data_IF_774927791213
#
_entry.id   IF_774927791213
#
_cell.length_a   1.000
_cell.length_b   1.000
_cell.length_c   1.000
_cell.angle_alpha   90.00
_cell.angle_beta   90.00
_cell.angle_gamma   90.00
#
_symmetry.space_group_name_H-M   'P 1'
#
loop_
_entity.id
_entity.type
_entity.pdbx_description
1 polymer ?
#
# COMPACT_ATOMS: atom_id res chain seq x y z
N UNK A 1 76.08 -20.27 19.54
CA UNK A 1 74.97 -21.38 19.51
C UNK A 1 73.44 -20.88 20.08
N UNK A 2 72.67 -20.20 19.38
CA UNK A 2 71.94 -19.28 20.24
C UNK A 2 69.98 -19.77 19.47
N UNK A 3 69.88 -20.54 20.15
CA UNK A 3 68.54 -20.99 19.59
C UNK A 3 67.34 -19.96 19.96
N UNK A 4 66.86 -19.97 18.22
CA UNK A 4 65.80 -18.92 18.49
C UNK A 4 64.51 -19.85 18.58
N UNK A 5 63.78 -19.42 19.51
CA UNK A 5 62.63 -20.06 19.76
C UNK A 5 61.60 -19.42 19.43
N UNK A 6 60.90 -19.87 18.39
CA UNK A 6 60.19 -19.16 17.19
C UNK A 6 58.89 -19.21 18.46
N UNK A 7 57.93 -18.08 18.92
CA UNK A 7 56.91 -17.81 19.97
C UNK A 7 55.90 -18.84 18.84
N UNK A 8 54.89 -19.41 19.21
CA UNK A 8 54.32 -20.14 18.00
C UNK A 8 52.85 -18.93 17.83
N UNK A 9 52.70 -18.27 16.83
CA UNK A 9 51.41 -17.30 16.28
C UNK A 9 50.33 -17.54 17.01
N UNK A 10 50.08 -17.60 17.84
CA UNK A 10 48.39 -17.81 18.72
C UNK A 10 47.53 -17.19 17.59
N UNK A 11 46.60 -18.00 17.12
CA UNK A 11 45.30 -17.80 16.04
C UNK A 11 44.84 -17.50 17.11
N UNK A 12 43.98 -15.57 16.78
CA UNK A 12 43.15 -15.38 17.11
C UNK A 12 42.23 -15.65 17.32
N UNK A 13 41.72 -16.41 18.60
CA UNK A 13 40.58 -17.18 19.23
C UNK A 13 40.01 -15.80 18.77
N UNK A 14 38.73 -16.54 17.64
CA UNK A 14 37.15 -15.55 17.90
C UNK A 14 36.94 -16.19 19.15
N UNK A 15 36.25 -14.44 19.89
CA UNK A 15 35.62 -13.98 20.93
C UNK A 15 34.38 -14.58 20.38
N UNK A 16 33.81 -15.71 20.76
CA UNK A 16 32.54 -16.03 20.85
C UNK A 16 31.78 -15.78 22.12
N UNK A 17 30.87 -13.89 21.57
CA UNK A 17 30.01 -13.49 22.75
C UNK A 17 28.86 -14.75 22.82
N UNK A 18 28.72 -15.64 24.49
CA UNK A 18 27.89 -15.69 24.94
C UNK A 18 26.84 -14.82 24.81
N UNK A 19 25.45 -15.31 25.04
CA UNK A 19 24.13 -14.83 25.54
C UNK A 19 24.24 -15.18 26.82
N UNK A 20 23.10 -14.56 27.55
CA UNK A 20 23.19 -14.10 29.03
C UNK A 20 22.45 -16.32 29.37
N UNK A 21 22.71 -16.65 28.14
CA UNK A 21 21.83 -18.07 28.65
C UNK A 21 23.01 -18.78 27.85
N UNK A 22 24.32 -18.98 27.91
CA UNK A 22 25.21 -19.71 27.31
C UNK A 22 25.53 -20.11 25.84
N UNK A 23 24.49 -19.86 24.88
CA UNK A 23 24.70 -19.66 23.71
C UNK A 23 25.31 -18.64 22.69
N UNK A 24 26.04 -19.80 21.75
CA UNK A 24 27.26 -18.79 20.71
C UNK A 24 26.74 -17.83 19.80
N UNK A 25 26.30 -16.99 20.18
CA UNK A 25 25.71 -15.65 18.93
C UNK A 25 26.96 -15.37 17.92
N UNK A 26 26.52 -16.48 16.89
CA UNK A 26 26.56 -16.29 15.19
C UNK A 26 26.52 -15.01 14.96
N UNK A 27 27.58 -14.17 14.42
CA UNK A 27 27.65 -13.00 13.95
C UNK A 27 26.71 -13.17 12.20
N UNK A 28 25.36 -13.00 12.33
CA UNK A 28 24.39 -13.06 11.11
C UNK A 28 23.29 -12.16 11.47
N UNK A 29 23.75 -10.90 11.26
CA UNK A 29 22.93 -9.87 11.12
C UNK A 29 21.81 -9.69 9.86
N UNK A 30 21.59 -10.70 9.42
CA UNK A 30 21.02 -10.57 7.81
C UNK A 30 19.65 -10.06 7.93
N UNK A 31 18.91 -10.18 9.06
CA UNK A 31 17.74 -9.54 9.37
C UNK A 31 17.52 -8.31 9.61
N UNK A 32 18.84 -7.42 10.69
CA UNK A 32 18.76 -6.04 10.25
C UNK A 32 19.27 -5.64 9.11
N UNK A 33 20.05 -6.12 8.76
CA UNK A 33 20.37 -5.41 6.94
C UNK A 33 19.08 -5.99 5.92
N UNK A 34 18.25 -6.46 6.10
CA UNK A 34 17.71 -6.63 5.39
C UNK A 34 16.31 -4.98 5.49
N UNK A 35 15.97 -5.15 7.18
CA UNK A 35 15.08 -3.91 7.37
C UNK A 35 15.84 -2.50 7.62
N UNK A 36 17.13 -2.56 7.44
CA UNK A 36 17.69 -1.35 6.72
C UNK A 36 17.96 -1.12 5.56
N UNK A 37 17.89 -2.11 4.83
CA UNK A 37 17.09 -1.73 3.05
C UNK A 37 16.48 -1.53 2.64
N UNK A 38 15.01 -2.22 3.65
CA UNK A 38 13.73 -1.86 3.59
C UNK A 38 13.19 -0.74 3.91
N UNK A 39 14.14 0.27 5.44
CA UNK A 39 13.52 1.68 5.10
C UNK A 39 14.44 2.43 4.82
N UNK A 40 15.48 2.36 3.83
CA UNK A 40 15.95 3.54 3.15
C UNK A 40 14.67 3.13 2.05
N UNK A 41 14.57 2.18 1.25
CA UNK A 41 13.45 2.19 0.07
C UNK A 41 12.16 2.76 0.71
N UNK A 42 11.68 2.26 1.88
CA UNK A 42 10.29 2.99 2.00
C UNK A 42 10.77 4.95 2.34
N UNK A 43 11.81 5.15 2.41
CA UNK A 43 11.90 6.62 2.53
C UNK A 43 12.59 7.42 1.70
N UNK A 44 13.29 6.73 0.68
CA UNK A 44 13.03 7.06 -0.61
C UNK A 44 11.51 7.35 -1.37
N UNK A 45 11.12 6.02 -1.50
CA UNK A 45 9.21 6.28 -1.93
C UNK A 45 8.56 7.14 -1.23
N UNK A 46 9.15 7.87 -0.10
CA UNK A 46 8.04 8.99 0.99
C UNK A 46 8.33 10.50 -0.28
N UNK A 47 10.25 10.64 -0.28
CA UNK A 47 10.52 11.55 -0.77
C UNK A 47 9.92 11.63 -2.54
N UNK A 48 10.32 10.41 -2.76
CA UNK A 48 9.70 10.66 -4.08
C UNK A 48 8.25 10.80 -4.47
N UNK A 49 7.60 10.41 -3.94
CA UNK A 49 5.93 11.12 -3.75
C UNK A 49 5.89 12.61 -3.72
N UNK A 50 6.56 12.88 -2.10
CA UNK A 50 6.90 13.81 -1.82
C UNK A 50 6.93 15.09 -3.15
N UNK A 51 7.73 14.57 -3.51
CA UNK A 51 8.74 15.99 -4.39
C UNK A 51 7.80 15.53 -6.04
N UNK A 52 7.37 14.25 -6.26
CA UNK A 52 6.90 14.24 -7.84
C UNK A 52 5.30 13.91 -7.90
N UNK A 53 4.75 13.89 -6.93
CA UNK A 53 3.38 13.44 -6.88
C UNK A 53 2.27 14.74 -5.54
N UNK A 54 2.50 15.97 -5.86
CA UNK A 54 1.82 17.19 -5.53
C UNK A 54 1.25 16.94 -4.38
N UNK A 55 1.41 17.88 -3.40
CA UNK A 55 0.88 17.67 -2.17
C UNK A 55 -0.70 17.32 -1.46
N UNK A 56 -1.02 16.63 -2.60
CA UNK A 56 -3.03 16.17 -2.58
C UNK A 56 -3.42 15.42 -1.77
N UNK A 57 -2.38 14.53 -0.91
CA UNK A 57 -2.38 13.60 0.39
C UNK A 57 -1.22 13.34 1.16
N UNK A 58 -1.54 13.49 2.29
CA UNK A 58 -0.76 13.57 3.27
C UNK A 58 0.04 11.69 3.18
N UNK A 59 -0.62 10.63 2.84
CA UNK A 59 -0.72 9.24 2.50
C UNK A 59 1.25 8.92 2.21
N UNK A 60 1.89 9.97 1.72
CA UNK A 60 3.40 9.57 1.59
C UNK A 60 4.04 9.58 2.57
N UNK A 61 3.85 10.31 3.80
CA UNK A 61 4.40 10.20 5.49
C UNK A 61 3.97 8.51 6.54
N UNK A 62 3.22 8.17 5.69
CA UNK A 62 2.76 6.64 6.67
C UNK A 62 4.75 5.78 6.00
N UNK A 63 5.24 6.00 5.16
CA UNK A 63 6.04 5.21 4.64
C UNK A 63 6.88 5.88 5.16
N UNK A 64 7.16 7.26 5.35
CA UNK A 64 8.07 7.38 6.35
C UNK A 64 8.27 6.92 7.71
N UNK A 65 6.56 7.07 8.13
CA UNK A 65 7.08 6.61 9.87
C UNK A 65 7.37 4.84 9.87
N UNK A 66 6.55 4.25 8.56
CA UNK A 66 7.35 2.65 8.61
C UNK A 66 8.90 2.39 8.19
N UNK A 67 9.34 3.42 7.26
CA UNK A 67 10.65 3.54 7.08
C UNK A 67 11.75 3.70 8.09
N UNK A 68 11.33 4.65 8.89
CA UNK A 68 11.41 4.82 10.65
C UNK A 68 11.47 3.75 11.44
N UNK A 69 10.06 3.40 11.40
CA UNK A 69 9.94 2.02 12.27
C UNK A 69 10.93 0.91 11.81
N UNK A 70 11.18 0.73 10.56
CA UNK A 70 12.25 -0.49 10.53
C UNK A 70 13.91 0.05 10.68
N UNK A 71 14.15 1.26 10.65
CA UNK A 71 15.68 1.94 10.83
C UNK A 71 15.73 1.87 12.30
N UNK A 72 14.77 2.01 12.91
CA UNK A 72 14.64 1.68 14.62
C UNK A 72 14.90 0.38 14.88
N UNK A 73 14.14 -0.40 14.76
CA UNK A 73 14.27 -1.84 15.03
C UNK A 73 15.09 -2.35 14.60
N UNK A 74 15.67 -2.47 13.13
CA UNK A 74 17.10 -2.89 12.81
C UNK A 74 17.93 -2.05 13.85
N UNK A 75 18.17 -1.19 13.98
CA UNK A 75 19.20 -0.34 15.17
C UNK A 75 18.79 -1.26 16.34
N UNK A 76 17.79 -1.78 16.99
CA UNK A 76 17.91 -2.17 18.42
C UNK A 76 18.03 -3.95 17.53
N UNK A 77 18.50 -4.30 16.93
CA UNK A 77 18.61 -5.78 16.43
C UNK A 77 20.16 -5.78 16.58
N UNK A 78 20.78 -4.70 15.83
CA UNK A 78 22.48 -4.49 16.32
C UNK A 78 22.91 -3.95 17.24
N UNK A 79 22.04 -3.49 18.24
CA UNK A 79 22.60 -3.17 19.39
C UNK A 79 22.26 -4.47 20.40
N UNK A 80 23.06 -5.06 20.67
CA UNK A 80 22.66 -6.26 21.83
C UNK A 80 22.32 -6.03 23.27
N UNK A 81 23.25 -4.47 23.44
CA UNK A 81 22.75 -4.16 24.96
C UNK A 81 21.11 -4.40 24.85
N UNK A 82 20.66 -3.30 24.33
CA UNK A 82 19.36 -3.23 24.08
C UNK A 82 17.89 -3.99 23.73
N UNK A 83 18.68 -4.56 22.80
CA UNK A 83 18.10 -5.99 22.67
C UNK A 83 17.98 -7.13 23.45
N UNK A 84 19.15 -7.21 24.80
CA UNK A 84 18.77 -7.99 25.43
C UNK A 84 17.91 -7.42 26.98
N UNK A 85 18.08 -5.92 26.68
CA UNK A 85 17.22 -4.95 27.64
C UNK A 85 15.64 -5.55 27.59
N UNK A 86 15.22 -5.33 26.02
CA UNK A 86 14.05 -5.95 26.04
C UNK A 86 13.26 -7.40 26.39
N UNK A 87 12.10 -7.54 27.24
CA UNK A 87 11.70 -8.58 27.71
C UNK A 87 11.10 -9.42 26.62
N UNK A 88 11.61 -10.49 26.56
CA UNK A 88 11.45 -11.85 25.78
C UNK A 88 9.56 -11.83 25.51
N UNK A 89 8.84 -11.60 25.82
CA UNK A 89 7.63 -11.64 25.78
C UNK A 89 7.26 -10.45 25.09
N UNK A 90 7.45 -9.24 25.16
CA UNK A 90 7.80 -7.97 24.27
C UNK A 90 8.01 -8.25 22.59
N UNK A 91 9.08 -8.94 22.60
CA UNK A 91 9.55 -9.70 21.37
C UNK A 91 8.64 -10.78 20.48
N UNK A 92 7.93 -11.75 21.22
CA UNK A 92 6.95 -12.30 21.28
C UNK A 92 5.80 -11.97 20.55
N UNK A 93 5.15 -11.01 21.57
CA UNK A 93 4.10 -9.96 20.83
C UNK A 93 4.25 -9.70 19.58
N UNK A 94 5.47 -8.59 19.63
CA UNK A 94 5.65 -7.89 18.65
C UNK A 94 5.66 -8.89 17.30
N UNK A 95 6.31 -9.51 17.16
CA UNK A 95 6.90 -10.77 15.78
C UNK A 95 4.87 -11.42 15.56
N UNK A 96 4.23 -11.79 16.44
CA UNK A 96 2.72 -12.14 16.15
C UNK A 96 1.82 -11.34 15.90
N UNK A 97 1.78 -10.14 16.31
CA UNK A 97 1.09 -9.03 15.64
C UNK A 97 1.91 -8.93 14.36
N UNK A 98 2.64 -8.37 13.57
CA UNK A 98 2.93 -8.27 12.70
C UNK A 98 2.67 -9.98 11.77
N UNK A 99 2.61 -10.61 12.01
CA UNK A 99 2.32 -11.69 11.95
C UNK A 99 0.72 -11.95 11.48
N UNK A 100 0.29 -11.52 12.45
CA UNK A 100 -1.39 -11.54 12.35
C UNK A 100 -1.82 -10.60 11.42
N UNK A 101 -1.39 -8.94 11.24
CA UNK A 101 -1.44 -8.19 10.21
C UNK A 101 -1.24 -8.62 8.56
N UNK A 102 0.55 -9.54 8.41
CA UNK A 102 0.48 -10.19 7.46
C UNK A 102 -1.16 -11.12 6.65
N UNK A 103 -1.29 -11.63 7.43
CA UNK A 103 -2.03 -12.64 6.97
C UNK A 103 -3.24 -12.37 6.70
N UNK A 104 -3.78 -11.16 7.54
CA UNK A 104 -5.12 -10.25 7.69
C UNK A 104 -4.71 -9.27 6.25
N UNK A 105 -3.93 -8.34 5.65
CA UNK A 105 -3.33 -8.11 4.40
C UNK A 105 -3.66 -9.13 3.74
N UNK A 106 -3.27 -10.07 3.53
CA UNK A 106 -3.16 -11.42 2.63
C UNK A 106 -4.55 -12.27 2.27
N UNK A 107 -5.35 -12.24 3.34
CA UNK A 107 -7.06 -12.39 3.07
C UNK A 107 -7.36 -11.34 2.36
N UNK A 108 -7.28 -9.91 2.84
CA UNK A 108 -8.04 -9.20 2.11
C UNK A 108 -7.29 -9.14 0.45
N UNK A 109 -6.13 -8.74 0.16
CA UNK A 109 -5.70 -9.10 -1.34
C UNK A 109 -6.52 -10.23 -2.10
N UNK A 110 -6.43 -10.83 -1.14
CA UNK A 110 -7.00 -12.49 -1.64
C UNK A 110 -8.40 -12.42 -2.21
N UNK A 111 -9.16 -11.70 -1.22
CA UNK A 111 -10.69 -11.03 -1.58
C UNK A 111 -10.59 -9.90 -2.63
N UNK A 112 -10.32 -9.27 -2.36
CA UNK A 112 -9.81 -8.23 -3.75
C UNK A 112 -9.60 -8.88 -4.87
N UNK A 113 -8.25 -9.72 -5.44
CA UNK A 113 -8.27 -10.54 -6.34
C UNK A 113 -9.43 -11.29 -6.92
N UNK A 114 -10.05 -12.57 -5.96
CA UNK A 114 -11.19 -13.02 -6.44
C UNK A 114 -12.54 -11.95 -7.28
N UNK A 115 -12.42 -10.86 -6.71
CA UNK A 115 -13.42 -10.18 -7.27
C UNK A 115 -12.57 -9.50 -9.06
N UNK A 116 -12.21 -9.66 -9.25
CA UNK A 116 -11.02 -8.60 -10.36
C UNK A 116 -12.11 -9.75 -11.73
N UNK A 117 -12.56 -10.95 -11.48
CA UNK A 117 -13.56 -11.00 -12.38
C UNK A 117 -14.99 -11.87 -12.19
N UNK A 118 -15.24 -10.38 -11.14
CA UNK A 118 -16.71 -10.86 -11.04
C UNK A 118 -17.52 -10.12 -12.11
N UNK A 119 -18.52 -10.91 -12.94
CA UNK A 119 -19.63 -10.42 -14.20
C UNK A 119 -20.27 -9.31 -12.98
N UNK A 120 -21.15 -8.89 -13.24
CA UNK A 120 -22.19 -7.98 -13.37
C UNK A 120 -23.45 -8.85 -13.37
N UNK A 121 -24.57 -8.85 -12.70
CA UNK A 121 -25.67 -9.36 -12.86
C UNK A 121 -26.53 -8.72 -14.12
N UNK A 122 -26.97 -9.72 -14.79
CA UNK A 122 -27.54 -9.61 -16.21
C UNK A 122 -28.99 -8.95 -15.85
N UNK A 123 -29.43 -7.54 -16.24
CA UNK A 123 -30.96 -7.12 -16.03
C UNK A 123 -31.02 -6.67 -14.89
N UNK A 124 -30.18 -5.98 -14.22
CA UNK A 124 -30.18 -4.77 -13.16
C UNK A 124 -31.29 -3.72 -13.89
N UNK A 125 -32.02 -3.20 -12.83
CA UNK A 125 -32.66 -2.10 -12.78
C UNK A 125 -31.80 -1.16 -12.83
N UNK A 126 -31.13 -1.05 -12.12
CA UNK A 126 -30.25 0.14 -11.72
C UNK A 126 -28.25 -0.18 -12.11
N UNK A 127 -27.56 0.81 -12.78
CA UNK A 127 -26.10 0.61 -12.59
C UNK A 127 -25.70 1.63 -11.38
N UNK A 128 -24.68 1.70 -10.95
CA UNK A 128 -24.23 2.80 -10.31
C UNK A 128 -23.38 3.43 -10.45
N UNK A 129 -22.24 4.24 -11.09
CA UNK A 129 -20.97 4.73 -11.14
C UNK A 129 -20.41 5.30 -10.56
N UNK A 130 -19.59 5.27 -9.76
CA UNK A 130 -19.08 5.88 -8.65
C UNK A 130 -17.86 6.91 -9.56
N UNK A 131 -17.60 8.10 -8.99
CA UNK A 131 -16.70 9.28 -9.68
C UNK A 131 -15.17 8.99 -9.17
N UNK A 132 -14.57 9.18 -9.56
CA UNK A 132 -12.45 9.21 -9.43
C UNK A 132 -11.81 9.85 -9.59
N UNK A 133 -12.52 11.56 -10.20
CA UNK A 133 -11.78 12.61 -10.45
C UNK A 133 -12.38 13.25 -11.89
N UNK A 134 -12.47 14.24 -12.13
CA UNK A 134 -12.63 14.80 -13.44
C UNK A 134 -11.83 15.83 -13.57
N UNK A 135 -10.66 15.81 -14.33
CA UNK A 135 -9.51 16.75 -14.71
C UNK A 135 -10.11 17.55 -16.26
N UNK A 136 -9.61 18.66 -16.58
CA UNK A 136 -9.34 19.76 -17.59
C UNK A 136 -9.49 19.19 -18.58
N UNK A 137 -9.13 17.84 -18.51
CA UNK A 137 -8.83 17.01 -20.04
C UNK A 137 -9.46 15.89 -20.22
N UNK A 138 -10.60 15.42 -19.18
CA UNK A 138 -11.30 14.52 -18.87
C UNK A 138 -11.45 13.36 -17.71
N UNK A 139 -12.03 12.87 -17.83
CA UNK A 139 -11.93 12.19 -17.14
C UNK A 139 -10.53 11.27 -16.93
N UNK A 140 -10.18 10.91 -15.50
CA UNK A 140 -8.83 10.24 -14.52
C UNK A 140 -8.96 9.00 -15.60
N UNK A 141 -7.99 8.24 -15.97
CA UNK A 141 -8.10 6.64 -16.78
C UNK A 141 -8.54 6.03 -15.80
N UNK A 142 -8.72 6.15 -14.26
CA UNK A 142 -9.14 5.27 -13.83
C UNK A 142 -11.27 5.27 -14.11
N UNK A 143 -11.32 6.65 -13.57
CA UNK A 143 -13.04 6.80 -14.04
C UNK A 143 -13.68 6.57 -15.47
N UNK A 144 -12.24 6.69 -16.66
CA UNK A 144 -12.64 6.52 -18.10
C UNK A 144 -12.95 4.59 -18.22
N UNK A 145 -12.13 3.91 -17.56
CA UNK A 145 -12.26 2.24 -17.14
C UNK A 145 -13.68 2.36 -16.54
N UNK A 146 -14.12 2.84 -15.93
CA UNK A 146 -15.17 2.91 -14.98
C UNK A 146 -16.49 3.31 -15.94
N UNK A 147 -16.68 3.97 -16.65
CA UNK A 147 -17.31 4.64 -17.76
C UNK A 147 -17.21 3.36 -19.60
N UNK A 148 -16.84 3.07 -19.56
CA UNK A 148 -16.12 2.03 -20.90
C UNK A 148 -17.03 0.72 -20.38
N UNK A 149 -16.18 0.40 -19.13
CA UNK A 149 -17.36 -1.23 -18.67
C UNK A 149 -18.87 -0.81 -18.21
N UNK A 150 -19.53 0.22 -17.99
CA UNK A 150 -20.36 0.75 -18.02
C UNK A 150 -21.29 0.73 -19.15
N UNK A 151 -20.99 1.52 -20.13
CA UNK A 151 -21.07 1.62 -21.52
C UNK A 151 -21.22 0.24 -21.87
N UNK A 152 -20.22 -0.95 -22.11
CA UNK A 152 -20.72 -1.96 -22.41
C UNK A 152 -22.06 -2.66 -21.97
N UNK A 153 -22.16 -2.62 -20.73
CA UNK A 153 -23.40 -3.20 -19.74
C UNK A 153 -24.16 -2.76 -19.80
N UNK A 154 -24.58 -0.79 -19.98
CA UNK A 154 -25.42 -0.73 -20.74
C UNK A 154 -25.88 -0.77 -22.30
N UNK A 155 -24.95 -1.01 -23.02
CA UNK A 155 -25.82 -1.13 -24.73
C UNK A 155 -26.01 -2.43 -24.33
N UNK A 156 -25.71 -3.61 -23.70
CA UNK A 156 -26.35 -4.84 -23.10
C UNK A 156 -27.24 -5.55 -22.64
N UNK A 157 -27.57 -4.23 -21.95
CA UNK A 157 -29.04 -3.70 -21.04
C UNK A 157 -29.80 -2.80 -21.43
N UNK A 158 -30.48 -2.55 -22.45
CA UNK A 158 -31.35 -1.58 -22.77
C UNK A 158 -32.16 -0.56 -21.88
N UNK A 159 -32.46 -1.77 -20.65
CA UNK A 159 -33.91 -1.06 -19.75
C UNK A 159 -32.99 -0.73 -18.64
N UNK A 160 -31.68 -1.01 -18.58
CA UNK A 160 -31.10 -0.62 -17.34
C UNK A 160 -30.43 1.02 -16.97
N UNK A 161 -31.11 1.45 -16.31
CA UNK A 161 -31.26 2.97 -15.66
C UNK A 161 -29.47 3.38 -15.02
N UNK A 162 -29.02 4.17 -15.21
CA UNK A 162 -27.60 4.30 -14.49
C UNK A 162 -27.39 5.34 -13.76
N UNK A 163 -27.11 5.56 -12.51
CA UNK A 163 -26.87 6.56 -11.68
C UNK A 163 -25.46 6.96 -11.76
N UNK A 164 -24.69 8.21 -12.01
CA UNK A 164 -23.92 8.37 -11.70
C UNK A 164 -23.94 9.36 -10.86
N UNK A 165 -22.59 8.86 -9.71
CA UNK A 165 -22.66 9.47 -8.61
C UNK A 165 -21.07 10.79 -8.36
N UNK A 166 -20.91 11.38 -7.73
CA UNK A 166 -19.50 12.21 -7.72
C UNK A 166 -20.14 13.70 -7.42
N UNK A 167 -19.79 14.28 -6.92
CA UNK A 167 -19.39 15.92 -6.60
C UNK A 167 -18.26 16.47 -7.45
N UNK A 168 -18.48 17.85 -7.20
CA UNK A 168 -16.83 18.64 -7.78
C UNK A 168 -16.16 19.19 -6.55
N UNK A 169 -15.01 18.31 -6.40
CA UNK A 169 -13.32 18.29 -6.01
C UNK A 169 -13.20 19.87 -6.10
N UNK A 170 -12.37 19.69 -5.48
CA UNK A 170 -11.25 21.81 -5.23
C UNK A 170 -10.61 21.97 -6.54
N UNK A 171 -10.09 20.50 -7.50
CA UNK A 171 -9.01 21.12 -8.05
C UNK A 171 -10.25 20.53 -9.68
N UNK A 172 -11.70 20.40 -9.77
CA UNK A 172 -12.00 20.50 -10.71
C UNK A 172 -12.85 21.08 -11.63
N UNK A 173 -12.59 20.98 -12.97
CA UNK A 173 -13.92 22.16 -13.14
C UNK A 173 -15.34 21.99 -13.71
N UNK A 174 -15.50 20.81 -12.96
CA UNK A 174 -17.33 20.66 -13.24
C UNK A 174 -17.49 19.37 -12.42
N UNK A 175 -18.63 18.92 -12.25
CA UNK A 175 -18.88 18.00 -11.10
C UNK A 175 -18.41 16.83 -11.75
N UNK A 176 -18.08 15.44 -10.78
CA UNK A 176 -17.85 14.49 -11.77
C UNK A 176 -18.93 13.67 -12.22
N UNK A 177 -20.23 14.00 -11.73
CA UNK A 177 -21.53 13.58 -11.97
C UNK A 177 -21.67 13.96 -13.50
N UNK A 178 -21.69 15.24 -13.81
CA UNK A 178 -22.00 15.93 -14.86
C UNK A 178 -20.95 15.52 -15.97
N UNK A 179 -19.64 15.54 -15.73
CA UNK A 179 -18.66 15.17 -16.18
C UNK A 179 -19.13 13.81 -16.96
N UNK A 180 -19.47 12.65 -16.13
CA UNK A 180 -19.75 11.27 -16.64
C UNK A 180 -21.28 11.15 -17.40
N UNK A 181 -22.28 12.58 -16.92
CA UNK A 181 -23.07 12.33 -18.26
C UNK A 181 -22.72 12.66 -19.34
N UNK A 182 -21.88 13.58 -19.40
CA UNK A 182 -21.70 14.07 -21.16
C UNK A 182 -21.11 13.02 -21.72
N UNK A 183 -20.15 12.31 -20.91
CA UNK A 183 -19.62 11.34 -21.43
C UNK A 183 -19.64 9.94 -22.22
N UNK A 184 -21.20 9.58 -20.97
CA UNK A 184 -22.06 8.89 -21.61
C UNK A 184 -23.24 8.86 -22.70
N UNK A 185 -23.61 10.49 -22.54
CA UNK A 185 -24.01 10.62 -23.84
C UNK A 185 -23.75 10.60 -25.23
N UNK A 186 -22.49 11.28 -24.79
CA UNK A 186 -21.56 10.97 -26.63
C UNK A 186 -21.03 10.07 -26.71
N UNK A 187 -21.11 8.87 -25.81
CA UNK A 187 -21.59 7.00 -26.04
C UNK A 187 -22.29 6.74 -26.56
N UNK A 188 -23.92 7.74 -26.74
CA UNK A 188 -25.18 7.28 -27.34
C UNK A 188 -26.07 7.06 -26.14
N UNK A 189 -25.45 6.43 -24.95
CA UNK A 189 -27.11 6.45 -23.84
C UNK A 189 -27.53 7.48 -23.73
N UNK A 190 -29.05 7.01 -23.41
CA UNK A 190 -30.43 8.37 -23.96
C UNK A 190 -30.11 8.63 -22.54
N UNK A 191 -30.24 9.97 -22.59
CA UNK A 191 -30.72 11.19 -21.23
C UNK A 191 -31.78 10.93 -20.57
N UNK A 192 -32.38 10.05 -21.13
CA UNK A 192 -33.57 9.70 -19.95
C UNK A 192 -33.38 8.30 -19.11
N UNK A 193 -32.17 8.05 -19.69
CA UNK A 193 -31.54 6.52 -18.35
C UNK A 193 -30.66 7.34 -17.35
N UNK A 194 -30.57 8.03 -17.31
CA UNK A 194 -28.92 9.09 -16.85
C UNK A 194 -29.95 9.96 -15.59
N UNK A 195 -29.35 9.05 -14.53
CA UNK A 195 -29.63 9.71 -12.89
C UNK A 195 -28.46 10.17 -12.75
N UNK A 196 -28.47 11.84 -12.71
CA UNK A 196 -27.26 12.42 -11.49
C UNK A 196 -27.28 12.62 -10.32
N UNK A 197 -26.71 12.58 -9.57
CA UNK A 197 -26.17 12.87 -8.02
C UNK A 197 -24.86 13.33 -7.75
N UNK A 198 -25.11 14.31 -7.16
CA UNK A 198 -24.68 15.77 -7.18
C UNK A 198 -23.89 15.25 -5.63
N UNK A 199 -24.46 14.95 -4.90
CA UNK A 199 -23.76 14.65 -3.17
C UNK A 199 -24.00 13.45 -2.85
N UNK A 200 -22.54 13.27 -2.52
CA UNK A 200 -22.34 11.78 -1.81
C UNK A 200 -22.61 12.17 -0.23
N UNK A 201 -22.90 12.81 -0.06
CA UNK A 201 -23.38 13.22 1.59
C UNK A 201 -24.87 13.10 1.81
N UNK A 202 -25.27 12.53 1.28
CA UNK A 202 -27.37 12.52 1.10
C UNK A 202 -27.11 10.64 0.93
N UNK A 203 -26.41 9.99 1.10
CA UNK A 203 -25.87 8.56 0.53
C UNK A 203 -26.25 8.17 2.30
#
# INVERSE_FOLDING_TARGET
MKRNHLIPREKSKKVIYLDPRGRGVGEKHYGARALYVLAVLCLLYCVGIGLFVAFGSYFFLVWGVIGAFCAAWAWVLTHRTVYYWIPRWLHITFRSLVMAGMVLLLIIEGMIVSQFHATAQEGADYVIILGAQWKTSGPSYVLQKRLDKAIEYLNANPETKVIVSGGQGYNEPISEAEGMQGYLETAGIDPERILMELSLIHI
#
